data_IF_573117413895
#
_entry.id   IF_573117413895
#
_cell.length_a   1.000
_cell.length_b   1.000
_cell.length_c   1.000
_cell.angle_alpha   90.00
_cell.angle_beta   90.00
_cell.angle_gamma   90.00
#
_symmetry.space_group_name_H-M   'P 1'
#
loop_
_entity.id
_entity.type
_entity.pdbx_description
1 polymer ?
#
# COMPACT_ATOMS: atom_id res chain seq x y z
N UNK A 1 6.34 -0.12 25.48
CA UNK A 1 6.10 -1.19 24.94
C UNK A 1 4.58 -0.85 25.31
N UNK A 2 3.35 -0.04 25.73
CA UNK A 2 2.12 -0.30 26.01
C UNK A 2 1.19 0.39 25.05
N UNK A 3 1.56 0.94 24.10
CA UNK A 3 1.26 2.18 23.15
C UNK A 3 1.03 1.87 21.63
N UNK A 4 2.65 1.07 21.38
CA UNK A 4 2.82 0.06 20.00
C UNK A 4 1.82 -1.27 19.82
N UNK A 5 1.11 -1.28 21.30
CA UNK A 5 0.58 -3.30 21.06
C UNK A 5 -1.51 -2.22 20.56
N UNK A 6 -1.42 -1.22 20.86
CA UNK A 6 -2.77 -0.71 20.93
C UNK A 6 -3.49 -0.58 19.31
N UNK A 7 -2.15 -0.33 18.23
CA UNK A 7 -1.93 0.12 17.04
C UNK A 7 -1.85 -1.20 16.27
N UNK A 8 -1.19 -2.08 16.52
CA UNK A 8 -0.79 -3.74 16.16
C UNK A 8 -2.13 -4.06 16.32
N UNK A 9 -3.22 -4.22 17.08
CA UNK A 9 -4.30 -4.69 17.57
C UNK A 9 -5.58 -4.05 16.65
N UNK A 10 -5.05 -2.96 16.27
CA UNK A 10 -6.18 -2.10 15.25
C UNK A 10 -6.17 -2.97 13.61
N UNK A 11 -5.15 -3.77 13.56
CA UNK A 11 -5.75 -4.47 12.40
C UNK A 11 -6.37 -5.04 12.07
N UNK A 12 -7.54 -5.40 12.01
CA UNK A 12 -8.60 -6.05 11.89
C UNK A 12 -9.03 -7.47 12.16
N UNK A 13 -8.82 -7.50 13.79
CA UNK A 13 -8.94 -9.05 14.02
C UNK A 13 -10.41 -9.43 12.70
N UNK A 14 -10.34 -10.91 12.88
CA UNK A 14 -11.30 -11.29 11.32
C UNK A 14 -12.64 -11.44 11.76
N UNK A 15 -12.63 -11.06 12.86
CA UNK A 15 -14.03 -10.89 13.41
C UNK A 15 -15.02 -9.35 13.36
N UNK A 16 -14.05 -8.27 12.77
CA UNK A 16 -14.86 -7.11 12.65
C UNK A 16 -15.88 -7.00 11.08
N UNK A 17 -16.42 -6.00 11.48
CA UNK A 17 -17.64 -6.17 10.09
C UNK A 17 -16.52 -5.57 8.31
N UNK A 18 -15.64 -5.47 9.25
CA UNK A 18 -14.60 -5.03 7.62
C UNK A 18 -13.87 -6.86 7.48
N UNK A 19 -13.72 -7.41 8.41
CA UNK A 19 -13.30 -8.90 8.04
C UNK A 19 -14.35 -9.41 7.29
N UNK A 20 -15.38 -9.14 7.51
CA UNK A 20 -16.40 -9.97 6.47
C UNK A 20 -16.62 -9.52 5.53
N UNK A 21 -16.24 -8.48 5.10
CA UNK A 21 -15.91 -8.02 3.53
C UNK A 21 -14.91 -8.24 3.26
N UNK A 22 -14.03 -8.51 4.12
CA UNK A 22 -12.45 -9.08 3.53
C UNK A 22 -12.29 -10.73 3.29
N UNK A 23 -12.92 -11.28 4.19
CA UNK A 23 -13.64 -12.42 3.51
C UNK A 23 -14.27 -13.22 2.30
N UNK A 24 -15.41 -11.99 1.94
CA UNK A 24 -16.18 -12.16 0.66
C UNK A 24 -15.32 -12.03 -0.31
N UNK A 25 -14.12 -10.82 -0.03
CA UNK A 25 -13.35 -10.72 -1.65
C UNK A 25 -12.03 -11.57 -1.25
N UNK A 26 -11.69 -12.83 -0.68
CA UNK A 26 -10.93 -13.33 -0.53
C UNK A 26 -11.24 -14.80 -1.19
N UNK A 27 -12.32 -14.82 -1.41
CA UNK A 27 -12.56 -16.44 -2.27
C UNK A 27 -13.05 -15.65 -2.94
N UNK A 28 -13.55 -14.13 -3.85
CA UNK A 28 -14.11 -13.86 -4.80
C UNK A 28 -13.77 -14.84 -6.44
N UNK A 29 -12.70 -15.20 -6.11
CA UNK A 29 -11.87 -15.52 -7.64
C UNK A 29 -11.83 -16.73 -7.32
N UNK A 30 -12.12 -17.98 -6.17
CA UNK A 30 -11.15 -19.14 -6.33
C UNK A 30 -12.54 -20.22 -7.37
N UNK A 31 -13.58 -19.79 -7.79
CA UNK A 31 -14.07 -20.46 -9.14
C UNK A 31 -13.34 -20.42 -10.61
N UNK A 32 -12.09 -18.92 -10.45
CA UNK A 32 -11.59 -18.90 -11.39
C UNK A 32 -10.25 -19.45 -12.26
N UNK A 33 -10.75 -20.24 -13.30
CA UNK A 33 -9.66 -21.48 -13.90
C UNK A 33 -8.56 -20.99 -13.89
N UNK A 34 -7.93 -21.86 -13.15
CA UNK A 34 -5.67 -21.71 -13.40
C UNK A 34 -5.98 -21.01 -14.92
N UNK A 35 -5.13 -19.90 -14.81
CA UNK A 35 -4.46 -19.40 -16.32
C UNK A 35 -5.36 -18.27 -17.21
N UNK A 36 -6.73 -18.27 -16.42
CA UNK A 36 -7.78 -17.48 -17.10
C UNK A 36 -7.81 -16.06 -16.43
N UNK A 37 -6.29 -15.83 -16.33
CA UNK A 37 -6.23 -13.73 -15.85
C UNK A 37 -4.82 -14.54 -15.79
N UNK A 38 -4.05 -12.62 -16.27
CA UNK A 38 -2.81 -12.58 -16.42
C UNK A 38 -2.66 -11.64 -14.32
N UNK A 39 -1.29 -11.72 -14.44
CA UNK A 39 -0.95 -10.86 -13.37
C UNK A 39 -0.08 -10.25 -13.47
N UNK A 40 0.27 -9.01 -13.34
CA UNK A 40 1.38 -8.02 -13.39
C UNK A 40 1.45 -7.55 -12.19
N UNK A 41 3.13 -7.18 -12.29
CA UNK A 41 3.51 -6.31 -11.11
C UNK A 41 4.09 -5.25 -11.81
N UNK A 42 4.53 -4.01 -10.66
CA UNK A 42 4.83 -2.63 -10.75
C UNK A 42 5.38 -2.58 -9.38
N UNK A 43 6.16 -1.76 -9.39
CA UNK A 43 6.93 -1.04 -8.07
C UNK A 43 7.37 0.27 -8.56
N UNK A 44 7.84 1.41 -7.36
CA UNK A 44 8.66 2.64 -7.33
C UNK A 44 8.18 3.25 -8.72
N UNK A 45 6.69 3.39 -9.45
CA UNK A 45 6.28 4.27 -9.80
C UNK A 45 6.34 5.57 -9.64
N UNK A 46 6.30 6.24 -8.31
CA UNK A 46 6.21 7.84 -8.06
C UNK A 46 5.55 8.67 -9.04
N UNK A 47 4.60 8.24 -8.45
CA UNK A 47 3.24 9.25 -9.28
C UNK A 47 3.04 10.61 -9.69
N UNK A 48 3.66 11.19 -8.80
CA UNK A 48 3.81 12.53 -8.67
C UNK A 48 5.23 13.21 -8.69
N UNK A 49 6.36 12.24 -10.11
CA UNK A 49 7.12 12.48 -10.16
C UNK A 49 7.23 13.44 -11.36
N UNK A 50 6.70 13.95 -11.55
CA UNK A 50 6.17 14.89 -12.77
C UNK A 50 5.08 14.39 -13.81
N UNK A 51 4.52 15.36 -14.64
CA UNK A 51 3.52 14.96 -15.54
C UNK A 51 3.65 13.93 -16.40
N UNK A 52 5.12 13.93 -16.82
CA UNK A 52 5.16 12.47 -17.68
C UNK A 52 4.88 11.41 -17.04
N UNK A 53 4.97 10.99 -15.60
CA UNK A 53 4.60 9.86 -14.87
C UNK A 53 2.96 9.52 -15.29
N UNK A 54 2.46 10.86 -14.32
CA UNK A 54 1.20 10.71 -14.43
C UNK A 54 0.07 10.42 -15.47
N UNK A 55 1.17 10.95 -16.75
CA UNK A 55 0.35 10.96 -18.41
C UNK A 55 0.32 9.08 -18.62
N UNK A 56 1.69 8.74 -18.44
CA UNK A 56 2.00 7.28 -18.75
C UNK A 56 0.69 6.39 -18.02
N UNK A 57 0.64 6.64 -16.97
CA UNK A 57 -0.48 5.97 -16.02
C UNK A 57 -1.74 5.89 -16.42
N UNK A 58 -1.93 7.37 -17.27
CA UNK A 58 -3.61 8.06 -17.45
C UNK A 58 -3.78 7.29 -19.12
N UNK A 59 -2.38 6.68 -19.93
CA UNK A 59 -2.58 6.57 -20.85
C UNK A 59 -2.49 4.88 -21.34
N UNK A 60 -2.52 4.23 -20.11
CA UNK A 60 -2.35 2.83 -19.83
C UNK A 60 -3.84 2.49 -20.89
N UNK A 61 -4.25 1.42 -21.31
CA UNK A 61 -5.07 1.05 -22.24
C UNK A 61 -6.57 0.73 -20.95
N UNK A 62 -7.67 1.37 -21.39
CA UNK A 62 -8.98 1.28 -20.20
C UNK A 62 -9.45 -0.16 -20.34
N UNK A 63 -9.40 -1.02 -21.52
CA UNK A 63 -9.97 -1.94 -21.57
C UNK A 63 -9.52 -3.51 -21.85
N UNK A 64 -7.82 -3.40 -22.24
CA UNK A 64 -7.06 -3.95 -22.10
C UNK A 64 -7.27 -5.49 -21.14
N UNK A 65 -7.18 -4.57 -20.09
CA UNK A 65 -6.81 -4.87 -18.75
C UNK A 65 -7.82 -5.19 -17.65
N UNK A 66 -8.77 -5.45 -18.32
CA UNK A 66 -10.32 -5.36 -17.62
C UNK A 66 -10.50 -6.92 -17.15
N UNK A 67 -9.76 -7.59 -17.60
CA UNK A 67 -9.82 -9.00 -16.87
C UNK A 67 -8.62 -9.47 -15.79
N UNK A 68 -7.39 -8.80 -15.86
CA UNK A 68 -6.45 -9.11 -15.08
C UNK A 68 -6.30 -8.26 -13.77
N UNK A 69 -4.97 -8.09 -13.36
CA UNK A 69 -4.65 -7.99 -12.04
C UNK A 69 -3.21 -7.23 -12.00
N UNK A 70 -3.18 -6.32 -11.05
CA UNK A 70 -1.96 -5.04 -10.91
C UNK A 70 -1.69 -5.39 -9.63
N UNK A 71 -0.31 -5.69 -9.31
CA UNK A 71 0.43 -5.82 -8.18
C UNK A 71 0.84 -4.25 -7.93
N UNK A 72 0.45 -3.47 -7.20
CA UNK A 72 1.60 -2.10 -6.99
C UNK A 72 2.44 -2.27 -5.73
N UNK A 73 3.84 -2.60 -5.86
CA UNK A 73 4.57 -3.45 -4.93
C UNK A 73 5.39 -2.27 -3.86
N UNK A 74 4.99 -1.31 -3.85
CA UNK A 74 5.82 0.19 -2.77
C UNK A 74 5.62 1.31 -3.72
N UNK A 75 5.82 2.42 -3.37
CA UNK A 75 6.20 3.42 -3.96
C UNK A 75 5.71 3.89 -5.30
N UNK A 76 4.50 4.62 -4.80
CA UNK A 76 3.72 4.56 -5.53
C UNK A 76 3.40 6.31 -5.49
N UNK A 77 3.73 6.84 -4.42
CA UNK A 77 3.79 7.95 -3.87
C UNK A 77 4.33 8.75 -2.82
N UNK A 78 4.66 9.82 -2.94
CA UNK A 78 5.10 10.21 -1.45
C UNK A 78 3.99 11.01 -0.75
N UNK A 79 2.60 11.32 -1.52
CA UNK A 79 1.77 12.13 -0.59
C UNK A 79 0.73 10.70 -0.74
N UNK A 80 -0.16 11.18 0.21
CA UNK A 80 -1.61 10.69 0.61
C UNK A 80 -2.53 10.42 -0.68
N UNK A 81 -2.54 11.84 -1.34
CA UNK A 81 -3.69 12.62 -2.43
C UNK A 81 -2.97 11.44 -3.73
N UNK A 82 -1.56 11.37 -4.03
CA UNK A 82 -0.68 11.12 -4.90
C UNK A 82 -0.89 9.48 -5.37
N UNK A 83 -0.73 8.74 -4.47
CA UNK A 83 -1.30 7.83 -3.83
C UNK A 83 -2.47 7.04 -4.22
N UNK A 84 -3.44 8.07 -3.50
CA UNK A 84 -4.90 7.84 -4.04
C UNK A 84 -5.40 8.18 -5.56
N UNK A 85 -4.57 9.25 -5.82
CA UNK A 85 -5.06 9.66 -7.45
C UNK A 85 -4.24 8.04 -8.40
N UNK A 86 -3.30 7.44 -7.85
CA UNK A 86 -2.60 6.61 -8.63
C UNK A 86 -3.52 4.89 -8.42
N UNK A 87 -3.67 4.79 -7.39
CA UNK A 87 -4.53 3.66 -7.09
C UNK A 87 -5.95 3.74 -7.76
N UNK A 88 -6.64 4.98 -7.86
CA UNK A 88 -7.63 4.99 -8.48
C UNK A 88 -7.65 5.14 -10.04
N UNK A 89 -6.83 5.48 -10.72
CA UNK A 89 -6.07 5.40 -11.97
C UNK A 89 -6.22 3.53 -12.48
N UNK A 90 -5.29 2.93 -11.54
CA UNK A 90 -4.84 1.70 -11.94
C UNK A 90 -6.43 1.16 -11.79
N UNK A 91 -7.05 1.33 -11.02
CA UNK A 91 -8.32 0.44 -10.37
C UNK A 91 -9.67 0.91 -11.45
N UNK A 92 -8.97 2.08 -12.26
CA UNK A 92 -10.17 2.36 -13.64
C UNK A 92 -9.64 1.10 -14.46
N UNK A 93 -8.33 0.95 -14.83
CA UNK A 93 -7.91 -0.02 -16.07
C UNK A 93 -7.79 -1.47 -15.88
N UNK A 94 -7.60 -1.97 -14.54
CA UNK A 94 -7.32 -3.17 -14.13
C UNK A 94 -8.61 -3.57 -13.31
N UNK A 95 -8.62 -5.19 -12.99
CA UNK A 95 -10.26 -5.71 -12.77
C UNK A 95 -10.04 -5.52 -11.09
N UNK A 96 -8.47 -6.11 -10.70
CA UNK A 96 -8.12 -6.24 -9.27
C UNK A 96 -6.78 -5.21 -8.89
N UNK A 97 -6.49 -4.58 -8.13
CA UNK A 97 -5.45 -3.92 -7.76
C UNK A 97 -4.76 -4.69 -6.58
N UNK A 98 -3.63 -4.94 -6.36
CA UNK A 98 -3.11 -5.09 -5.13
C UNK A 98 -2.09 -3.92 -4.64
N UNK A 99 -2.26 -3.76 -3.10
CA UNK A 99 -1.25 -2.37 -3.30
C UNK A 99 -0.10 -2.94 -1.74
N UNK A 100 1.10 -2.85 -1.64
CA UNK A 100 1.65 -2.51 -0.36
C UNK A 100 2.62 -1.57 -0.32
N UNK A 101 2.32 -0.37 1.03
CA UNK A 101 3.31 0.59 0.93
C UNK A 101 4.77 0.61 0.97
N UNK A 102 5.41 1.52 0.15
CA UNK A 102 6.64 1.73 0.71
C UNK A 102 7.14 2.47 1.61
N UNK A 103 8.45 2.85 1.24
CA UNK A 103 8.75 4.02 2.62
C UNK A 103 8.58 5.55 1.90
N UNK A 104 8.73 5.69 0.30
CA UNK A 104 7.78 6.55 0.27
C UNK A 104 6.61 6.95 0.13
N UNK A 105 5.70 5.75 0.17
CA UNK A 105 4.14 5.64 0.68
C UNK A 105 4.14 6.23 2.26
N UNK A 106 4.76 5.72 2.65
CA UNK A 106 4.88 6.22 4.37
C UNK A 106 5.33 7.26 5.26
N UNK A 107 6.11 8.78 3.89
CA UNK A 107 6.54 9.45 4.19
C UNK A 107 6.15 10.61 4.90
N UNK A 108 5.93 11.27 5.64
CA UNK A 108 5.57 12.70 5.68
C UNK A 108 6.43 13.74 5.76
N UNK A 109 6.33 13.89 4.33
CA UNK A 109 7.74 14.98 3.67
C UNK A 109 7.11 16.26 4.38
N UNK A 110 7.89 17.36 4.87
CA UNK A 110 7.75 18.69 4.96
C UNK A 110 7.10 19.54 4.26
N UNK A 111 6.63 20.74 4.84
CA UNK A 111 5.37 21.30 3.07
C UNK A 111 4.81 20.34 2.51
N UNK A 112 4.19 19.18 2.23
CA UNK A 112 3.25 18.39 1.83
C UNK A 112 1.71 18.62 1.91
N UNK A 113 0.43 18.35 2.02
CA UNK A 113 -0.47 18.21 2.38
C UNK A 113 -0.35 17.07 3.35
N UNK A 114 0.49 16.44 3.51
CA UNK A 114 -0.02 15.20 4.35
C UNK A 114 0.81 15.62 5.87
N UNK A 115 1.79 16.95 5.95
CA UNK A 115 2.33 17.61 7.26
C UNK A 115 1.59 18.67 7.68
N UNK A 116 1.48 19.25 6.44
CA UNK A 116 0.11 20.70 6.47
C UNK A 116 -0.85 20.39 7.42
N UNK A 117 -1.38 21.52 8.59
CA UNK A 117 -2.68 21.14 9.10
C UNK A 117 -2.25 19.76 9.97
N UNK A 118 -1.39 19.01 10.50
CA UNK A 118 -0.92 17.90 11.18
C UNK A 118 -2.12 16.78 10.82
N UNK A 119 -2.27 16.50 9.34
CA UNK A 119 -3.37 15.57 9.02
C UNK A 119 -2.88 14.36 9.34
N UNK A 120 -1.66 14.31 9.39
CA UNK A 120 -1.48 12.84 9.76
C UNK A 120 -0.43 13.14 10.73
N UNK A 121 -0.51 12.63 12.36
CA UNK A 121 0.49 12.60 13.30
C UNK A 121 1.81 12.05 13.66
N UNK A 122 1.27 10.93 12.39
CA UNK A 122 2.89 9.67 12.23
C UNK A 122 2.62 8.90 11.32
N UNK A 123 3.16 8.01 10.40
CA UNK A 123 3.28 6.95 9.45
C UNK A 123 2.76 6.15 9.61
N UNK A 124 2.24 6.31 10.71
CA UNK A 124 1.12 4.34 11.43
C UNK A 124 -0.53 5.07 11.02
N UNK A 125 -0.70 6.31 11.27
CA UNK A 125 -1.82 7.11 11.18
C UNK A 125 -2.25 7.34 9.59
N UNK A 126 -0.85 7.81 8.75
CA UNK A 126 -0.98 7.37 7.18
C UNK A 126 -1.44 5.96 6.77
N UNK A 127 -0.24 5.37 7.28
CA UNK A 127 -0.84 3.59 7.00
C UNK A 127 -2.74 3.26 6.95
N UNK A 128 -2.81 4.03 8.46
CA UNK A 128 -4.36 3.36 8.41
C UNK A 128 -4.66 3.98 8.03
N UNK A 129 -4.93 4.87 7.36
CA UNK A 129 -6.21 6.01 6.27
C UNK A 129 -5.77 5.49 4.88
N UNK A 130 -4.90 5.17 4.61
CA UNK A 130 -4.37 4.23 3.28
C UNK A 130 -5.30 3.15 3.25
N UNK A 131 -5.23 2.50 4.44
CA UNK A 131 -5.90 1.28 4.23
C UNK A 131 -7.60 1.39 3.94
N UNK A 132 -7.72 2.57 4.74
CA UNK A 132 -9.60 3.23 4.77
C UNK A 132 -9.59 3.30 3.11
N UNK A 133 -8.69 4.18 2.81
CA UNK A 133 -8.66 4.66 1.32
C UNK A 133 -8.98 3.99 -0.11
N UNK A 134 -8.05 2.88 0.07
CA UNK A 134 -7.99 1.51 -0.28
C UNK A 134 -8.97 0.40 -0.20
N UNK A 135 -9.96 0.54 1.03
CA UNK A 135 -11.44 -0.30 1.25
C UNK A 135 -12.26 0.85 0.06
N UNK A 136 -12.38 1.82 0.46
CA UNK A 136 -13.13 2.61 -0.76
C UNK A 136 -12.90 2.62 -1.63
N UNK A 137 -11.99 2.46 -2.40
CA UNK A 137 -11.94 2.82 -4.23
C UNK A 137 -11.35 1.08 -4.46
N UNK A 138 -11.28 0.12 -3.27
CA UNK A 138 -11.42 -1.20 -3.75
C UNK A 138 -10.13 -2.13 -4.23
N UNK A 139 -9.00 -1.39 -3.81
CA UNK A 139 -7.80 -1.54 -4.16
C UNK A 139 -7.78 -2.73 -2.60
N UNK A 140 -6.54 -3.62 -2.76
CA UNK A 140 -6.08 -4.59 -1.88
C UNK A 140 -5.41 -4.72 -1.26
N UNK A 141 -5.26 -4.72 0.02
CA UNK A 141 -4.35 -4.30 0.86
C UNK A 141 -3.96 -5.98 1.79
N UNK A 142 -5.13 -6.87 1.22
CA UNK A 142 -5.33 -8.21 2.17
C UNK A 142 -5.10 -9.27 1.24
N UNK A 143 -4.37 -10.62 2.05
CA UNK A 143 -4.93 -12.12 0.61
C UNK A 143 -6.30 -11.97 0.63
N UNK A 144 -5.67 -12.40 -0.85
CA UNK A 144 -7.05 -12.92 -1.64
C UNK A 144 -6.63 -13.98 -2.41
N UNK A 145 -7.69 -14.98 -2.65
CA UNK A 145 -7.53 -16.22 -3.73
C UNK A 145 -7.94 -15.04 -5.10
N UNK A 146 -6.96 -15.49 -6.51
CA UNK A 146 -7.52 -15.08 -7.41
C UNK A 146 -7.67 -15.40 -8.63
N UNK A 147 -7.54 -16.79 -8.56
CA UNK A 147 -7.88 -17.89 -9.41
C UNK A 147 -7.24 -19.02 -8.63
N UNK A 148 -8.46 -20.45 -8.94
CA UNK A 148 -7.90 -21.69 -8.28
C UNK A 148 -6.46 -21.76 -8.14
N UNK A 149 -6.61 -21.80 -6.30
CA UNK A 149 -5.06 -22.39 -6.11
C UNK A 149 -4.13 -21.72 -6.25
N UNK A 150 -4.17 -20.10 -6.73
CA UNK A 150 -3.55 -18.86 -6.56
C UNK A 150 -3.85 -18.10 -5.79
N UNK A 151 -2.96 -17.62 -4.72
CA UNK A 151 -3.29 -16.71 -3.78
C UNK A 151 -1.95 -15.62 -4.28
N UNK A 152 -2.80 -14.31 -4.17
CA UNK A 152 -1.94 -13.03 -3.58
C UNK A 152 -1.85 -12.81 -2.30
N UNK A 153 -0.67 -12.63 -1.22
CA UNK A 153 -0.37 -12.25 -0.34
C UNK A 153 0.34 -10.97 -0.15
N UNK A 154 -0.25 -9.85 -0.32
CA UNK A 154 0.49 -8.72 0.54
C UNK A 154 1.30 -8.69 1.75
N UNK A 155 2.54 -8.56 1.82
CA UNK A 155 3.03 -8.42 2.85
C UNK A 155 3.39 -6.82 3.62
N UNK A 156 2.91 -6.66 4.28
CA UNK A 156 3.26 -5.49 5.23
C UNK A 156 4.32 -5.51 6.46
N UNK A 157 5.74 -5.79 5.49
CA UNK A 157 6.60 -5.78 6.17
C UNK A 157 7.70 -4.67 6.83
N UNK A 158 8.20 -4.47 7.54
CA UNK A 158 9.73 -3.70 7.12
C UNK A 158 10.62 -4.11 7.52
N UNK A 159 12.07 -3.21 6.85
CA UNK A 159 13.44 -3.73 7.84
C UNK A 159 13.73 -3.64 8.51
N UNK A 160 14.62 -4.39 8.82
CA UNK A 160 15.31 -4.34 10.46
C UNK A 160 16.37 -4.21 10.33
N UNK A 161 17.35 -3.10 11.85
CA UNK A 161 18.49 -2.74 11.61
C UNK A 161 19.64 -3.74 11.18
N UNK A 162 19.12 -5.28 11.78
CA UNK A 162 20.18 -6.40 11.78
C UNK A 162 20.55 -6.60 10.21
N UNK A 163 19.86 -6.16 9.00
CA UNK A 163 19.68 -6.60 7.48
C UNK A 163 21.07 -5.49 7.17
N UNK A 164 21.53 -4.41 8.36
CA UNK A 164 22.84 -3.81 8.06
C UNK A 164 24.06 -3.89 8.70
N UNK A 165 23.88 -4.72 10.17
CA UNK A 165 24.71 -5.20 10.23
C UNK A 165 23.88 -4.46 12.41
N UNK A 166 23.57 -3.68 12.08
CA UNK A 166 23.33 -2.93 13.36
C UNK A 166 22.33 -3.87 14.16
N UNK A 167 21.98 -3.25 15.55
CA UNK A 167 20.79 -4.07 16.75
C UNK A 167 20.09 -2.59 16.95
N UNK A 168 19.20 -3.33 16.97
CA UNK A 168 17.28 -1.90 17.43
C UNK A 168 17.22 -1.52 16.26
N UNK A 169 17.30 -0.09 16.62
CA UNK A 169 16.87 1.28 15.27
C UNK A 169 18.06 1.90 15.27
N UNK A 170 18.67 1.76 14.05
CA UNK A 170 19.97 2.42 13.47
C UNK A 170 18.91 3.55 12.91
N UNK A 171 18.95 5.03 13.55
CA UNK A 171 18.51 6.39 12.81
C UNK A 171 19.53 6.23 11.73
N UNK A 172 18.89 6.57 10.28
CA UNK A 172 19.43 6.51 8.86
C UNK A 172 19.92 8.35 9.13
N UNK A 173 21.25 8.75 9.81
CA UNK A 173 21.42 9.80 9.18
C UNK A 173 21.86 9.92 7.89
N UNK A 174 21.99 9.23 7.22
CA UNK A 174 22.35 9.53 5.90
C UNK A 174 21.41 9.98 4.64
N UNK A 175 19.97 9.81 5.83
CA UNK A 175 19.14 10.17 4.80
C UNK A 175 18.44 8.82 3.97
N UNK A 176 18.50 7.56 3.73
CA UNK A 176 18.86 7.17 2.30
C UNK A 176 17.68 6.71 2.25
N UNK A 177 16.84 6.15 3.24
CA UNK A 177 15.43 5.47 2.51
C UNK A 177 14.52 5.91 4.03
N UNK A 178 14.04 6.06 5.21
CA UNK A 178 13.17 6.29 5.69
C UNK A 178 13.10 7.62 6.31
N UNK A 179 13.72 8.38 5.86
CA UNK A 179 14.17 9.87 5.88
C UNK A 179 13.17 10.74 6.29
N UNK A 180 11.62 10.33 6.22
CA UNK A 180 10.68 11.53 6.22
C UNK A 180 9.58 10.48 6.83
N UNK A 181 10.03 9.07 7.47
CA UNK A 181 8.92 8.68 8.35
C UNK A 181 8.71 9.01 9.52
N UNK A 182 7.98 8.54 10.22
CA UNK A 182 7.52 9.02 11.87
C UNK A 182 6.88 8.63 12.04
N UNK A 183 7.77 7.44 12.97
CA UNK A 183 7.17 6.27 13.90
C UNK A 183 6.50 6.82 15.52
N UNK A 184 5.49 6.39 16.11
CA UNK A 184 5.36 6.48 16.83
C UNK A 184 5.83 5.52 18.21
N UNK A 185 6.68 4.97 17.96
CA UNK A 185 7.32 3.73 18.64
C UNK A 185 8.65 4.66 19.51
N UNK A 186 8.84 5.64 18.96
CA UNK A 186 10.20 6.93 19.20
C UNK A 186 10.88 6.47 18.47
N UNK A 187 11.62 7.72 18.51
CA UNK A 187 13.16 7.30 18.38
C UNK A 187 14.09 6.96 19.51
N UNK A 188 14.26 5.59 19.32
CA UNK A 188 14.72 5.53 20.66
C UNK A 188 16.63 4.82 20.36
#
# INVERSE_FOLDING_TARGET
MKEAGRALWQIPRLESPMATKRVKRFSEDSSRPKGSVRIFAISDVHIDHGDSVTNWANGINSTEFKNDILLVAGDLGDTFNAIKIGLSTFKKKFRRVFYVPGNHDMWLRPNTADTNKFKFKDSICKLMAMMDMCEKIGAEMMPAEVMTNVYVVPLLSWWAASFVGGEGYVPDDDLVYDAFCKWPMGDQ
#
